data_IF_137384580559
#
_entry.id   IF_137384580559
#
_cell.length_a   1.000
_cell.length_b   1.000
_cell.length_c   1.000
_cell.angle_alpha   90.00
_cell.angle_beta   90.00
_cell.angle_gamma   90.00
#
_symmetry.space_group_name_H-M   'P 1'
#
loop_
_entity.id
_entity.type
_entity.pdbx_description
1 polymer ?
#
# COMPACT_ATOMS: atom_id res chain seq x y z
N UNK A 1 -11.27 9.87 16.47
CA UNK A 1 -10.48 8.54 15.85
C UNK A 1 -10.66 8.04 14.43
N UNK A 2 -9.41 8.43 14.16
CA UNK A 2 -9.23 8.14 12.50
C UNK A 2 -10.09 7.08 11.99
N UNK A 3 -10.48 7.26 10.47
CA UNK A 3 -10.91 6.05 9.64
C UNK A 3 -10.28 5.54 9.20
N UNK A 4 -10.50 4.15 9.17
CA UNK A 4 -9.88 3.26 8.25
C UNK A 4 -10.11 2.61 7.08
N UNK A 5 -8.88 2.63 6.51
CA UNK A 5 -9.23 2.11 4.91
C UNK A 5 -8.13 0.72 4.60
N UNK A 6 -8.50 -0.12 3.95
CA UNK A 6 -7.91 -0.63 3.27
C UNK A 6 -7.72 -1.28 1.81
N UNK A 7 -6.80 -0.83 1.11
CA UNK A 7 -7.14 -1.26 -0.72
C UNK A 7 -6.84 -2.52 -0.55
N UNK A 8 -7.58 -3.51 -1.35
CA UNK A 8 -7.14 -4.92 -1.59
C UNK A 8 -6.86 -5.35 -3.08
N UNK A 9 -6.22 -5.95 -3.41
CA UNK A 9 -5.55 -6.93 -5.11
C UNK A 9 -5.77 -8.06 -4.80
N UNK A 10 -4.67 -8.55 -6.11
CA UNK A 10 -4.57 -9.79 -5.92
C UNK A 10 -3.44 -10.35 -5.10
N UNK A 11 -1.84 -9.61 -5.31
CA UNK A 11 -0.78 -9.96 -5.00
C UNK A 11 -0.29 -9.06 -4.12
N UNK A 12 -1.04 -8.04 -3.97
CA UNK A 12 -0.57 -6.40 -2.90
C UNK A 12 0.90 -6.65 -3.17
N UNK A 13 1.49 -6.15 -4.72
CA UNK A 13 2.74 -5.68 -5.04
C UNK A 13 2.61 -4.57 -6.03
N UNK A 14 1.53 -4.45 -6.26
CA UNK A 14 1.46 -3.11 -7.59
C UNK A 14 -0.20 -2.25 -6.79
N UNK A 15 -1.30 -2.53 -7.67
CA UNK A 15 -2.52 -1.83 -7.89
C UNK A 15 -2.73 -1.51 -6.02
N UNK A 16 -2.90 -2.65 -4.81
CA UNK A 16 -3.17 -1.86 -3.80
C UNK A 16 -2.03 -1.35 -3.02
N UNK A 17 -0.67 -1.54 -3.00
CA UNK A 17 0.22 -0.98 -2.33
C UNK A 17 -0.07 0.28 -3.13
N UNK A 18 0.05 0.44 -4.41
CA UNK A 18 0.02 2.01 -4.87
C UNK A 18 -0.92 3.00 -4.25
N UNK A 19 -2.24 2.43 -4.34
CA UNK A 19 -3.13 3.17 -3.66
C UNK A 19 -2.78 3.65 -2.40
N UNK A 20 -2.37 2.57 -1.65
CA UNK A 20 -1.97 3.10 -0.43
C UNK A 20 -1.14 4.24 0.22
N UNK A 21 0.46 3.85 -0.83
CA UNK A 21 1.34 4.84 -0.85
C UNK A 21 1.10 6.47 -1.91
N UNK A 22 -0.20 6.22 -2.21
CA UNK A 22 -0.60 7.39 -2.93
C UNK A 22 -1.46 8.29 -2.12
N UNK A 23 -2.43 7.67 -1.38
CA UNK A 23 -3.22 7.96 -0.66
C UNK A 23 -2.37 8.99 0.79
N UNK A 24 -1.47 7.79 1.23
CA UNK A 24 -0.74 7.93 2.61
C UNK A 24 -0.09 9.65 2.37
N UNK A 25 0.78 10.05 0.69
CA UNK A 25 1.38 11.34 0.28
C UNK A 25 0.55 12.51 0.35
N UNK A 26 -0.93 11.64 0.46
CA UNK A 26 -1.68 12.86 0.05
C UNK A 26 -2.25 14.01 1.70
N UNK A 27 -2.17 13.01 2.86
CA UNK A 27 -2.26 13.52 3.80
C UNK A 27 -1.84 14.12 4.00
N UNK A 28 -1.84 15.54 5.07
CA UNK A 28 -2.03 16.70 5.86
C UNK A 28 -2.40 16.15 7.80
N UNK A 29 -1.12 16.69 8.03
CA UNK A 29 -1.51 16.61 9.74
C UNK A 29 -2.29 17.04 10.12
N UNK A 30 -3.37 16.94 11.11
CA UNK A 30 -3.42 15.47 11.87
C UNK A 30 -3.85 13.97 10.53
N UNK A 31 -3.50 13.16 10.32
CA UNK A 31 -4.11 12.05 9.52
C UNK A 31 -5.43 11.70 9.42
N UNK A 32 -6.01 11.98 8.58
CA UNK A 32 -7.46 11.79 8.31
C UNK A 32 -7.94 10.39 8.47
N UNK A 33 -7.09 9.27 8.02
CA UNK A 33 -7.63 8.31 7.54
C UNK A 33 -6.00 7.61 7.96
N UNK A 34 -6.52 6.31 8.53
CA UNK A 34 -5.46 4.69 9.05
C UNK A 34 -5.24 4.17 7.29
N UNK A 35 -4.56 4.35 6.74
CA UNK A 35 -4.50 4.07 5.62
C UNK A 35 -3.53 2.34 5.36
N UNK A 36 -4.01 1.41 4.83
CA UNK A 36 -3.17 -0.28 4.62
C UNK A 36 -3.63 -0.76 3.43
N UNK A 37 -2.69 -2.00 2.55
CA UNK A 37 -3.17 -2.79 1.84
C UNK A 37 -3.13 -3.96 2.09
N UNK A 38 -3.93 -4.81 1.25
CA UNK A 38 -3.27 -6.04 1.56
C UNK A 38 -3.85 -6.97 0.00
N UNK A 39 -3.32 -7.90 0.07
CA UNK A 39 -3.76 -9.02 -1.25
C UNK A 39 -4.52 -10.35 -1.27
N UNK A 40 -5.51 -10.70 -1.56
CA UNK A 40 -6.30 -11.73 -1.73
C UNK A 40 -5.49 -12.95 -1.90
N UNK A 41 -4.52 -13.10 -2.19
CA UNK A 41 -3.38 -14.11 -2.72
C UNK A 41 -2.03 -13.53 -2.88
N UNK A 42 -2.15 -12.82 -1.56
CA UNK A 42 -0.66 -12.42 -1.63
C UNK A 42 0.31 -13.34 -0.91
N UNK A 43 2.01 -13.29 -1.56
CA UNK A 43 3.01 -14.39 -1.63
C UNK A 43 4.07 -13.57 -0.89
N UNK A 44 4.60 -14.55 -0.37
CA UNK A 44 6.04 -13.31 0.23
C UNK A 44 7.18 -12.82 -1.69
N UNK A 45 7.15 -12.05 -2.15
CA UNK A 45 7.95 -11.80 -3.31
C UNK A 45 8.01 -10.38 -3.02
N UNK A 46 9.09 -9.84 -4.05
CA UNK A 46 9.38 -8.69 -4.34
C UNK A 46 8.45 -7.67 -5.27
N UNK A 47 8.71 -6.45 -4.81
CA UNK A 47 7.46 -5.84 -5.74
C UNK A 47 8.73 -4.98 -6.71
N UNK A 48 8.48 -5.21 -8.33
CA UNK A 48 8.93 -5.13 -8.90
C UNK A 48 10.26 -4.01 -9.19
N UNK A 49 11.23 -3.36 -9.38
CA UNK A 49 11.59 -2.52 -9.39
C UNK A 49 11.22 -1.66 -10.35
N UNK A 50 10.31 -1.44 -11.66
CA UNK A 50 9.85 -0.44 -12.13
C UNK A 50 8.79 0.29 -11.19
N UNK A 51 7.71 -0.17 -10.56
CA UNK A 51 7.11 -0.08 -10.07
C UNK A 51 7.40 0.76 -8.35
N UNK A 52 8.48 0.07 -7.90
CA UNK A 52 9.65 1.39 -7.44
C UNK A 52 9.99 2.81 -7.58
N UNK A 53 10.48 2.79 -8.11
CA UNK A 53 10.96 3.68 -9.01
C UNK A 53 9.71 4.33 -9.89
N UNK A 54 8.74 3.97 -10.51
CA UNK A 54 7.85 4.87 -10.42
C UNK A 54 7.26 5.37 -9.29
N UNK A 55 7.05 4.90 -8.22
CA UNK A 55 6.56 5.31 -6.77
C UNK A 55 7.13 6.32 -6.32
N UNK A 56 8.81 6.65 -6.34
CA UNK A 56 9.38 7.09 -5.82
C UNK A 56 9.97 8.36 -6.49
N UNK A 57 9.08 8.55 -8.07
CA UNK A 57 9.49 9.74 -8.97
C UNK A 57 8.10 10.36 -8.70
N UNK A 58 7.16 9.47 -8.42
CA UNK A 58 6.02 10.58 -7.64
C UNK A 58 5.80 11.01 -6.13
N UNK A 59 7.02 10.90 -5.70
CA UNK A 59 7.11 11.40 -4.52
C UNK A 59 6.97 9.97 -3.45
N UNK A 60 6.60 9.00 -3.21
CA UNK A 60 6.55 7.85 -2.48
C UNK A 60 7.59 6.84 -1.91
N UNK A 61 8.16 6.63 -1.33
CA UNK A 61 9.04 5.39 -0.80
C UNK A 61 8.54 4.22 -0.21
N UNK A 62 7.95 2.93 -1.03
CA UNK A 62 7.43 1.52 -1.16
C UNK A 62 9.07 0.96 -0.72
N UNK A 63 9.98 1.30 -0.69
CA UNK A 63 10.72 0.38 0.04
C UNK A 63 10.80 -0.73 1.05
N UNK A 64 10.18 -0.18 2.28
CA UNK A 64 10.05 -1.46 2.97
C UNK A 64 8.37 -1.85 3.40
N UNK A 65 7.81 -2.14 1.70
CA UNK A 65 6.51 -2.93 1.29
C UNK A 65 6.90 -4.23 1.69
N UNK A 66 5.88 -4.96 2.35
CA UNK A 66 6.38 -5.96 2.58
C UNK A 66 4.29 -6.50 1.91
N UNK A 67 4.37 -7.54 0.91
CA UNK A 67 3.14 -8.45 0.43
C UNK A 67 2.56 -9.26 1.40
N UNK A 68 1.15 -8.37 1.83
CA UNK A 68 0.20 -8.65 3.45
C UNK A 68 -0.91 -9.71 2.35
N UNK A 69 -1.21 -11.06 2.84
CA UNK A 69 -2.46 -11.31 2.39
C UNK A 69 -4.04 -11.38 3.26
N UNK A 70 -4.64 -10.43 2.81
CA UNK A 70 -6.22 -10.50 3.56
C UNK A 70 -6.29 -11.55 4.57
N UNK A 71 -6.75 -11.44 5.67
CA UNK A 71 -7.01 -11.98 7.03
C UNK A 71 -8.70 -11.47 7.50
N UNK A 72 -9.46 -11.81 8.04
CA UNK A 72 -10.48 -11.81 8.61
C UNK A 72 -10.43 -10.26 9.48
N UNK A 73 -9.67 -9.97 9.95
CA UNK A 73 -9.32 -9.49 11.40
C UNK A 73 -8.22 -7.97 10.71
N UNK A 74 -8.56 -7.66 9.23
CA UNK A 74 -7.96 -6.82 8.38
C UNK A 74 -9.44 -6.36 7.57
#
# INVERSE_FOLDING_TARGET
MARSILFVCTGNVFRSMAAEYALRAQQEEPLAYYVESAGIEAKPQKVHPIILNRLRLKGTDPSAHTPRALTQEL
#
